data_IF_729847722572
#
_entry.id   IF_729847722572
#
_cell.length_a   1.000
_cell.length_b   1.000
_cell.length_c   1.000
_cell.angle_alpha   90.00
_cell.angle_beta   90.00
_cell.angle_gamma   90.00
#
_symmetry.space_group_name_H-M   'P 1'
#
loop_
_entity.id
_entity.type
_entity.pdbx_description
1 polymer ?
#
# COMPACT_ATOMS: atom_id res chain seq x y z
N UNK A 1 -4.21 -74.26 10.85
CA UNK A 1 -5.07 -73.25 11.27
C UNK A 1 -3.50 -72.14 11.92
N UNK A 2 -3.63 -71.25 11.21
CA UNK A 2 -2.61 -70.24 11.30
C UNK A 2 -2.68 -68.74 11.04
N UNK A 3 -2.77 -67.82 11.80
CA UNK A 3 -3.33 -66.53 12.08
C UNK A 3 -2.93 -65.33 10.86
N UNK A 4 -3.47 -64.74 10.15
CA UNK A 4 -3.56 -63.87 9.78
C UNK A 4 -3.63 -62.29 10.36
N UNK A 5 -2.46 -61.62 10.78
CA UNK A 5 -1.89 -60.49 11.20
C UNK A 5 -2.36 -59.88 10.62
N UNK A 6 -3.33 -58.72 10.63
CA UNK A 6 -4.00 -57.34 10.09
C UNK A 6 -3.76 -56.42 11.17
N UNK A 7 -2.73 -55.90 10.25
CA UNK A 7 -1.46 -54.50 10.69
C UNK A 7 -2.35 -53.41 10.21
N UNK A 8 -3.17 -52.80 11.36
CA UNK A 8 -3.40 -51.00 11.52
C UNK A 8 -2.37 -50.25 11.33
N UNK A 9 -2.20 -49.39 10.04
CA UNK A 9 -1.65 -48.41 10.02
C UNK A 9 -2.15 -47.57 10.33
N UNK A 10 -1.81 -46.95 11.78
CA UNK A 10 -2.46 -45.22 11.80
C UNK A 10 -1.34 -44.47 11.11
N UNK A 11 -2.11 -43.64 10.36
CA UNK A 11 -1.83 -42.62 9.56
C UNK A 11 -2.18 -41.36 10.05
N UNK A 12 -1.33 -40.84 10.75
CA UNK A 12 -0.42 -39.03 12.20
C UNK A 12 -1.37 -38.74 10.51
N UNK A 13 -1.93 -37.67 10.74
CA UNK A 13 -2.44 -36.32 9.96
C UNK A 13 -1.72 -35.37 10.49
N UNK A 14 -0.37 -34.76 10.68
CA UNK A 14 -0.15 -33.48 10.87
C UNK A 14 -0.95 -32.35 10.23
N UNK A 15 -1.65 -31.70 11.22
CA UNK A 15 -2.28 -30.44 11.18
C UNK A 15 -1.22 -29.81 10.50
N UNK A 16 -0.97 -28.75 9.80
CA UNK A 16 -0.67 -27.89 8.99
C UNK A 16 -1.23 -26.57 9.56
N UNK A 17 -0.85 -25.63 10.91
CA UNK A 17 -1.67 -24.63 11.22
C UNK A 17 -1.31 -23.82 9.65
N UNK A 18 -2.25 -23.46 9.48
CA UNK A 18 -2.19 -22.02 8.46
C UNK A 18 -2.53 -20.83 9.09
N UNK A 19 -1.15 -20.73 9.79
CA UNK A 19 -1.18 -18.82 10.52
C UNK A 19 -2.02 -17.88 9.09
N UNK A 20 -2.87 -17.88 8.97
CA UNK A 20 -2.66 -16.36 7.95
C UNK A 20 -2.01 -15.64 8.75
N UNK A 21 -0.72 -15.17 7.73
CA UNK A 21 -0.52 -13.40 7.33
C UNK A 21 -1.49 -12.57 7.84
N UNK A 22 -0.95 -11.73 8.95
CA UNK A 22 -1.60 -10.81 9.40
C UNK A 22 -0.82 -9.76 8.56
N UNK A 23 -2.06 -8.76 7.49
CA UNK A 23 -1.68 -7.62 6.92
C UNK A 23 -0.94 -7.07 7.59
N UNK A 24 0.30 -6.82 7.19
CA UNK A 24 1.12 -5.34 7.89
C UNK A 24 0.63 -4.41 6.62
N UNK A 25 0.35 -3.34 7.64
CA UNK A 25 -0.24 -2.07 6.49
C UNK A 25 0.93 -1.09 6.15
N UNK A 26 2.08 -1.01 7.52
CA UNK A 26 3.26 -0.30 6.92
C UNK A 26 4.24 -0.77 5.98
N UNK A 27 3.97 -1.96 5.90
CA UNK A 27 4.73 -2.90 4.85
C UNK A 27 4.13 -2.88 3.89
N UNK A 28 2.80 -2.64 3.54
CA UNK A 28 2.03 -2.78 2.30
C UNK A 28 2.29 -1.67 1.52
N UNK A 29 2.09 -0.57 2.28
CA UNK A 29 2.03 1.10 1.67
C UNK A 29 3.22 1.15 1.54
N UNK A 30 4.65 0.94 2.51
CA UNK A 30 6.09 0.91 1.85
C UNK A 30 5.92 0.56 0.58
N UNK A 31 5.89 -0.59 0.11
CA UNK A 31 5.82 -1.45 -0.86
C UNK A 31 5.50 -1.10 -2.32
N UNK A 32 4.18 -0.59 -1.95
CA UNK A 32 3.52 0.10 -3.36
C UNK A 32 3.72 1.41 -3.86
N UNK A 33 4.36 2.20 -2.53
CA UNK A 33 5.13 3.82 -2.60
C UNK A 33 6.40 3.54 -3.32
N UNK A 34 7.13 2.69 -3.14
CA UNK A 34 8.06 2.33 -3.71
C UNK A 34 8.50 1.79 -5.80
N UNK A 35 7.37 1.21 -5.33
CA UNK A 35 6.60 0.98 -7.07
C UNK A 35 6.21 2.19 -7.87
N UNK A 36 5.14 3.08 -7.32
CA UNK A 36 4.69 3.91 -7.83
C UNK A 36 5.57 5.30 -7.79
N UNK A 37 6.58 5.45 -6.72
CA UNK A 37 7.91 6.24 -7.03
C UNK A 37 8.84 6.24 -7.88
N UNK A 38 9.49 4.81 -8.20
CA UNK A 38 9.74 4.54 -9.48
C UNK A 38 9.21 4.29 -10.94
N UNK A 39 7.65 4.31 -11.53
CA UNK A 39 7.08 4.26 -12.21
C UNK A 39 6.62 5.69 -12.25
N UNK A 40 6.71 6.28 -11.53
CA UNK A 40 6.06 7.92 -11.75
C UNK A 40 7.12 8.94 -12.26
N UNK A 41 8.15 8.13 -11.42
CA UNK A 41 9.87 9.15 -12.36
C UNK A 41 9.97 8.62 -13.87
N UNK A 42 9.76 7.05 -14.33
CA UNK A 42 10.16 7.01 -15.27
C UNK A 42 8.60 7.21 -16.35
N UNK A 43 7.91 7.82 -16.08
CA UNK A 43 6.88 8.31 -17.00
C UNK A 43 6.99 9.66 -17.30
N UNK A 44 7.52 10.57 -16.06
CA UNK A 44 8.21 12.12 -16.27
C UNK A 44 9.46 12.11 -16.82
N UNK A 45 10.23 11.30 -16.74
CA UNK A 45 11.29 11.18 -17.79
C UNK A 45 10.95 11.04 -19.17
N UNK A 46 10.09 10.49 -19.01
CA UNK A 46 9.35 9.86 -21.05
C UNK A 46 8.83 11.45 -21.62
N UNK A 47 7.81 11.64 -20.21
CA UNK A 47 6.85 12.91 -20.88
C UNK A 47 7.68 14.02 -21.38
N UNK A 48 9.03 14.69 -20.63
CA UNK A 48 9.96 15.54 -20.15
C UNK A 48 10.39 15.64 -21.89
N UNK A 49 10.38 14.17 -22.77
CA UNK A 49 11.42 14.52 -24.34
C UNK A 49 10.40 15.26 -25.25
N UNK A 50 9.54 15.73 -24.86
CA UNK A 50 8.55 16.34 -26.02
C UNK A 50 7.53 17.40 -25.10
N UNK A 51 8.04 17.85 -24.35
CA UNK A 51 7.17 18.85 -23.36
C UNK A 51 5.68 19.21 -24.34
N UNK A 52 6.12 19.96 -25.23
CA UNK A 52 4.81 21.33 -25.72
C UNK A 52 3.85 19.79 -26.68
N UNK A 53 3.64 18.33 -26.80
CA UNK A 53 3.09 17.80 -27.42
C UNK A 53 1.68 17.57 -26.25
N UNK A 54 1.03 17.50 -27.29
CA UNK A 54 -0.37 17.20 -26.24
C UNK A 54 -0.38 15.76 -25.26
N UNK A 55 -1.12 15.72 -24.59
CA UNK A 55 -1.44 13.94 -23.72
C UNK A 55 -2.60 13.97 -23.88
N UNK A 56 -3.37 12.37 -24.13
CA UNK A 56 -4.59 12.43 -23.28
C UNK A 56 -5.16 12.19 -21.84
N UNK A 57 -6.18 12.57 -21.30
CA UNK A 57 -6.51 12.08 -20.04
C UNK A 57 -6.20 10.43 -19.98
N UNK A 58 -5.92 9.90 -18.76
CA UNK A 58 -5.39 8.52 -18.45
C UNK A 58 -7.11 7.89 -18.20
N UNK A 59 -6.95 6.58 -19.05
CA UNK A 59 -8.43 6.22 -18.72
C UNK A 59 -8.45 5.44 -17.19
N UNK A 60 -9.59 5.36 -17.03
CA UNK A 60 -9.61 4.60 -15.42
C UNK A 60 -9.41 3.46 -15.29
N UNK A 61 -8.94 2.93 -16.11
CA UNK A 61 -8.31 1.44 -16.24
C UNK A 61 -6.82 1.73 -16.56
N UNK A 62 -6.26 2.68 -16.34
CA UNK A 62 -4.62 2.78 -16.75
C UNK A 62 -4.11 2.13 -15.21
N UNK A 63 -3.16 1.44 -14.99
CA UNK A 63 -2.91 0.35 -14.43
C UNK A 63 -1.98 2.01 -13.02
N UNK A 64 -1.68 2.50 -13.48
CA UNK A 64 -0.92 3.60 -12.70
C UNK A 64 -2.11 4.45 -11.53
N UNK A 65 -3.23 4.68 -12.71
CA UNK A 65 -4.06 5.24 -11.39
C UNK A 65 -4.65 3.95 -10.72
N UNK A 66 -4.74 3.02 -11.28
CA UNK A 66 -5.37 1.90 -10.05
C UNK A 66 -4.54 1.76 -8.61
N UNK A 67 -3.38 1.62 -8.77
CA UNK A 67 -2.27 1.36 -7.71
C UNK A 67 -2.02 3.17 -7.39
N UNK A 68 -2.31 4.22 -7.82
CA UNK A 68 -2.65 5.41 -6.86
C UNK A 68 -3.76 5.83 -6.12
N UNK A 69 -5.06 5.10 -7.01
CA UNK A 69 -5.90 4.87 -5.80
C UNK A 69 -5.99 3.97 -4.50
N UNK A 70 -5.11 2.52 -4.38
CA UNK A 70 -5.18 2.04 -4.11
C UNK A 70 -3.64 2.60 -2.88
N UNK A 71 -2.90 3.45 -3.11
CA UNK A 71 -2.05 3.77 -2.30
C UNK A 71 -3.05 5.00 -1.63
N UNK A 72 -3.93 5.76 -2.64
CA UNK A 72 -4.59 6.86 -1.61
C UNK A 72 -5.64 5.73 -0.31
N UNK A 73 -5.65 4.82 -0.53
CA UNK A 73 -6.70 3.92 0.00
C UNK A 73 -6.02 2.98 1.88
N UNK A 74 -4.88 2.75 1.47
CA UNK A 74 -3.84 2.60 2.10
C UNK A 74 -2.83 3.11 3.37
N UNK A 75 -3.15 4.54 2.63
CA UNK A 75 -2.71 5.99 3.20
C UNK A 75 -4.01 5.95 4.00
N UNK A 76 -4.95 6.03 3.99
CA UNK A 76 -5.91 6.41 4.45
C UNK A 76 -6.35 5.36 5.58
N UNK A 77 -6.55 4.35 5.55
CA UNK A 77 -6.09 2.83 6.22
C UNK A 77 -4.69 3.09 7.76
N UNK A 78 -3.63 3.22 7.10
CA UNK A 78 -2.97 3.59 8.04
C UNK A 78 -2.97 4.63 9.06
N UNK A 79 -3.82 6.24 8.17
CA UNK A 79 -4.18 7.26 8.85
C UNK A 79 -5.07 6.53 10.31
N UNK A 80 -6.21 5.69 10.04
CA UNK A 80 -6.91 5.20 10.80
C UNK A 80 -6.13 4.33 11.93
N UNK A 81 -5.08 3.57 11.59
CA UNK A 81 -4.77 2.94 12.30
C UNK A 81 -4.00 3.30 13.51
N UNK A 82 -3.16 4.54 12.74
CA UNK A 82 -2.71 5.90 14.02
C UNK A 82 -3.84 6.31 14.94
N UNK A 83 -4.81 6.97 14.66
CA UNK A 83 -5.78 7.20 15.40
C UNK A 83 -6.63 6.21 16.56
N UNK A 84 -6.38 4.93 16.16
CA UNK A 84 -6.92 4.27 16.38
C UNK A 84 -6.41 3.40 17.56
N UNK A 85 -5.31 3.63 17.17
CA UNK A 85 -4.26 3.05 18.56
C UNK A 85 -3.83 4.76 19.46
N UNK A 86 -3.91 5.43 19.32
CA UNK A 86 -4.15 6.88 19.74
C UNK A 86 -2.46 7.10 19.78
N UNK A 87 -1.54 6.68 18.52
CA UNK A 87 -0.22 7.08 18.19
C UNK A 87 -0.49 8.63 17.81
N UNK A 88 0.90 9.51 17.44
CA UNK A 88 0.94 10.46 17.20
C UNK A 88 0.25 11.11 15.93
N UNK A 89 -0.28 12.46 16.69
CA UNK A 89 -1.36 13.28 15.64
C UNK A 89 -0.62 13.60 14.25
N UNK A 90 0.34 13.76 14.58
CA UNK A 90 1.08 14.11 13.07
C UNK A 90 0.96 13.16 12.15
N UNK A 91 1.45 12.13 12.47
CA UNK A 91 1.06 11.14 11.72
C UNK A 91 -0.18 10.87 11.06
N UNK A 92 -1.11 11.27 12.01
CA UNK A 92 -2.44 10.56 11.61
C UNK A 92 -2.87 11.49 10.34
N UNK A 93 -2.59 12.72 10.35
CA UNK A 93 -2.48 14.43 9.69
C UNK A 93 -2.10 13.69 8.17
N UNK A 94 -0.65 13.07 8.36
CA UNK A 94 0.38 13.28 7.50
C UNK A 94 -0.30 11.77 7.11
N UNK A 95 -1.16 11.24 6.66
CA UNK A 95 -1.34 9.86 6.37
C UNK A 95 -2.60 10.32 5.63
N UNK A 96 -3.60 11.25 6.20
CA UNK A 96 -4.61 11.95 5.41
C UNK A 96 -4.34 12.64 4.44
N UNK A 97 -3.38 13.38 4.62
CA UNK A 97 -2.99 14.75 3.51
C UNK A 97 -2.06 13.77 2.59
N UNK A 98 -1.64 12.63 2.93
CA UNK A 98 -1.31 11.93 1.61
C UNK A 98 -2.03 10.96 0.83
N UNK A 99 -3.46 10.67 1.34
CA UNK A 99 -4.32 9.98 0.64
C UNK A 99 -4.74 10.83 -0.21
N UNK A 100 -5.35 12.26 0.29
CA UNK A 100 -6.27 13.45 -0.07
C UNK A 100 -5.13 13.68 -1.24
N UNK A 101 -3.93 13.87 -1.11
CA UNK A 101 -2.94 14.43 -1.86
C UNK A 101 -2.58 13.44 -3.20
N UNK A 102 -3.16 12.04 -3.14
CA UNK A 102 -3.05 11.10 -4.10
C UNK A 102 -4.16 11.02 -4.94
N UNK A 103 -5.29 11.15 -4.36
CA UNK A 103 -6.71 11.30 -5.07
C UNK A 103 -6.47 13.11 -6.23
N UNK A 104 -5.89 14.04 -5.72
CA UNK A 104 -5.96 15.54 -6.30
C UNK A 104 -4.89 15.22 -7.57
N UNK A 105 -4.37 14.22 -6.91
CA UNK A 105 -2.92 14.33 -8.42
C UNK A 105 -3.71 13.31 -9.46
N UNK A 106 -4.30 12.22 -9.04
CA UNK A 106 -5.11 11.12 -10.19
C UNK A 106 -6.36 11.68 -10.82
N UNK A 107 -7.23 12.81 -10.37
CA UNK A 107 -7.43 13.74 -10.77
C UNK A 107 -7.11 14.95 -12.22
N UNK A 108 -5.91 15.50 -12.04
CA UNK A 108 -4.86 16.11 -12.82
C UNK A 108 -4.83 15.19 -13.70
N UNK A 109 -4.24 13.68 -13.54
CA UNK A 109 -3.89 13.09 -14.88
C UNK A 109 -5.09 12.26 -15.76
N UNK A 110 -6.75 12.24 -14.99
CA UNK A 110 -7.20 12.21 -15.64
C UNK A 110 -7.64 13.47 -16.51
N UNK A 111 -7.31 14.23 -17.24
CA UNK A 111 -7.05 15.46 -17.49
C UNK A 111 -6.74 15.77 -18.90
N UNK A 112 -6.98 16.55 -19.98
CA UNK A 112 -6.23 16.66 -21.33
C UNK A 112 -5.54 17.95 -20.57
N UNK A 113 -4.01 17.48 -21.09
CA UNK A 113 -3.31 18.52 -21.00
C UNK A 113 -1.99 18.56 -21.73
N UNK A 114 -0.81 18.62 -21.70
CA UNK A 114 0.47 19.18 -22.21
C UNK A 114 1.03 18.11 -21.74
N UNK A 115 2.32 17.43 -22.12
CA UNK A 115 3.47 16.28 -21.88
C UNK A 115 4.00 17.10 -20.43
N UNK A 116 4.44 18.62 -20.72
CA UNK A 116 4.94 18.90 -19.63
C UNK A 116 4.04 18.99 -17.91
N UNK A 117 2.81 19.11 -18.47
CA UNK A 117 1.47 18.90 -17.26
C UNK A 117 1.92 17.75 -16.31
N UNK A 118 1.72 16.48 -17.34
CA UNK A 118 1.69 15.55 -17.12
C UNK A 118 2.83 14.86 -16.22
N UNK A 119 4.14 15.46 -16.99
CA UNK A 119 5.37 15.63 -16.73
C UNK A 119 5.83 15.72 -14.68
N UNK A 120 4.86 16.81 -14.58
CA UNK A 120 4.82 18.05 -13.24
C UNK A 120 4.17 17.08 -12.33
N UNK A 121 3.06 16.93 -12.97
CA UNK A 121 2.03 15.72 -11.88
C UNK A 121 2.77 14.15 -11.52
N UNK A 122 3.76 13.65 -11.95
CA UNK A 122 4.19 12.66 -12.15
C UNK A 122 5.36 12.80 -11.25
N UNK A 123 5.77 13.64 -11.25
CA UNK A 123 7.24 14.48 -10.49
C UNK A 123 6.50 14.41 -9.31
N UNK A 124 5.33 14.87 -8.78
CA UNK A 124 4.27 15.59 -7.67
C UNK A 124 4.22 13.98 -6.92
N UNK A 125 3.76 13.01 -7.62
CA UNK A 125 3.21 11.77 -7.52
C UNK A 125 4.64 11.01 -6.79
N UNK A 126 5.59 10.94 -7.46
CA UNK A 126 7.57 10.55 -6.98
C UNK A 126 7.63 11.05 -5.57
N UNK A 127 7.41 12.23 -5.38
CA UNK A 127 7.31 12.75 -4.19
C UNK A 127 6.91 12.55 -3.37
N UNK A 128 5.68 12.28 -3.21
CA UNK A 128 4.82 12.08 -2.46
C UNK A 128 4.73 10.53 -1.75
N UNK A 129 5.37 9.75 -2.86
CA UNK A 129 5.36 8.00 -2.40
C UNK A 129 6.43 8.07 -2.12
N UNK A 130 7.83 8.60 -2.52
CA UNK A 130 8.64 8.25 -2.06
C UNK A 130 8.90 8.86 -0.43
N UNK A 131 8.28 10.29 0.01
CA UNK A 131 8.26 10.72 1.17
C UNK A 131 6.78 9.47 2.36
N UNK A 132 6.09 9.22 1.47
CA UNK A 132 5.04 7.85 1.92
C UNK A 132 5.96 7.03 2.45
N UNK A 133 6.55 5.98 1.51
CA UNK A 133 7.82 5.20 1.97
C UNK A 133 8.47 5.41 3.00
N UNK A 134 9.28 6.70 2.98
CA UNK A 134 10.75 6.68 4.15
C UNK A 134 9.49 6.92 5.95
N UNK A 135 8.20 7.65 5.23
CA UNK A 135 7.42 8.01 7.03
C UNK A 135 6.78 6.38 7.32
N UNK A 136 6.08 5.97 6.36
CA UNK A 136 5.60 4.53 6.81
C UNK A 136 6.84 3.35 7.23
N UNK A 137 7.83 3.44 7.03
CA UNK A 137 9.39 2.84 6.95
C UNK A 137 9.58 3.53 9.00
N UNK A 138 9.03 3.87 9.27
CA UNK A 138 9.27 4.61 10.79
C UNK A 138 9.04 3.99 11.78
N UNK A 139 9.90 3.63 13.29
CA UNK A 139 8.77 2.65 13.97
C UNK A 139 7.63 3.08 14.36
N UNK A 140 6.92 4.38 14.54
CA UNK A 140 6.21 5.25 15.21
C UNK A 140 4.95 4.48 14.20
N UNK A 141 5.23 4.64 12.68
CA UNK A 141 3.94 3.96 11.91
C UNK A 141 3.58 2.49 11.92
N UNK A 142 5.27 1.62 11.96
CA UNK A 142 5.10 0.43 12.14
C UNK A 142 4.49 -0.35 13.21
N UNK A 143 4.74 0.76 14.54
CA UNK A 143 3.44 0.00 15.52
C UNK A 143 2.23 0.54 15.51
N UNK A 144 2.22 1.35 15.10
CA UNK A 144 0.29 2.01 14.72
C UNK A 144 -0.24 0.85 13.64
N UNK A 145 0.62 0.56 12.92
CA UNK A 145 -0.36 -0.54 12.00
C UNK A 145 -0.28 -2.10 12.60
N UNK A 146 0.83 -2.60 13.64
CA UNK A 146 0.62 -3.92 14.11
C UNK A 146 -0.85 -3.70 15.56
N UNK A 147 -1.23 -2.38 15.85
CA UNK A 147 -1.86 -2.32 17.23
C UNK A 147 -3.34 -2.77 16.78
N UNK A 148 -3.87 -2.94 14.95
CA UNK A 148 -4.87 -3.40 14.75
C UNK A 148 -5.16 -5.26 14.84
N UNK A 149 -3.79 -5.25 14.94
CA UNK A 149 -3.39 -6.90 14.61
C UNK A 149 -3.99 -8.14 15.56
N UNK A 150 -3.68 -7.28 16.48
CA UNK A 150 -3.74 -8.42 18.20
C UNK A 150 -5.06 -8.40 18.09
N UNK A 151 -6.11 -9.08 18.33
CA UNK A 151 -6.95 -9.77 19.53
C UNK A 151 -6.20 -10.00 20.82
N UNK A 152 -6.57 -8.97 21.72
CA UNK A 152 -5.50 -9.01 22.79
C UNK A 152 -6.35 -10.67 23.89
N UNK A 153 -5.12 -11.99 23.83
CA UNK A 153 -5.54 -12.74 24.63
C UNK A 153 -6.62 -12.51 25.62
N UNK A 154 -7.47 -12.73 25.89
CA UNK A 154 -8.10 -12.64 27.04
C UNK A 154 -7.77 -13.49 27.89
N UNK A 155 -6.84 -13.66 28.76
CA UNK A 155 -6.40 -14.65 30.10
C UNK A 155 -7.81 -14.89 30.50
N UNK A 156 -8.86 -16.17 30.06
CA UNK A 156 -9.52 -16.64 31.34
C UNK A 156 -9.31 -17.59 31.99
N UNK A 157 -9.05 -16.98 33.10
CA UNK A 157 -8.63 -17.67 34.44
C UNK A 157 -9.78 -18.85 34.95
#
# INVERSE_FOLDING_TARGET
MSSMFAHTLVTIVSAASLQAATPDLSADLVALSQRLHMEAQARAQDMARSPAAPVEALPPQDSFLIDLSEFALEAHRLSRAVDDSGGPMDLRCIFRGMSEDAEHRAALLSELATRADHARVYQEVARLTGQAAEIAATPDAQAAALSISCPAETDAQ
#
